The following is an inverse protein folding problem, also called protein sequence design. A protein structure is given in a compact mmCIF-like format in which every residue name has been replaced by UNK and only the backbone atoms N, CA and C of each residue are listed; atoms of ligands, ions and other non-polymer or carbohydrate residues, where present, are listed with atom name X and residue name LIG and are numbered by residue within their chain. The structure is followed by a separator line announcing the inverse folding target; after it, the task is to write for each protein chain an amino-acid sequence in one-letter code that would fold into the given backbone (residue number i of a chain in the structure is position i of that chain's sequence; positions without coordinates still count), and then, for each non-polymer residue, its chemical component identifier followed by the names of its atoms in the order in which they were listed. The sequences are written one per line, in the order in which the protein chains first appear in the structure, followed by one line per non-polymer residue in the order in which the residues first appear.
data_IF_898712196277
#
_entry.id   IF_898712196277
#
_cell.length_a   1.000
_cell.length_b   1.000
_cell.length_c   1.000
_cell.angle_alpha   90.00
_cell.angle_beta   90.00
_cell.angle_gamma   90.00
#
_symmetry.space_group_name_H-M   'P 1'
#
loop_
_entity.id
_entity.type
_entity.pdbx_description
1 polymer ?
#
# COMPACT_ATOMS: atom_id res chain seq x y z
N UNK A 1 7.00 -32.83 22.73
CA UNK A 1 8.33 -33.21 23.36
C UNK A 1 8.96 -32.35 22.02
N UNK A 2 9.39 -30.70 22.69
CA UNK A 2 9.65 -30.14 21.78
C UNK A 2 11.25 -30.48 22.17
N UNK A 3 12.40 -31.49 20.92
CA UNK A 3 13.60 -31.52 21.31
C UNK A 3 14.24 -30.48 22.02
N UNK A 4 15.17 -30.60 23.18
CA UNK A 4 16.36 -29.56 23.49
C UNK A 4 17.18 -28.76 22.50
N UNK A 5 17.27 -29.59 21.27
CA UNK A 5 18.51 -29.35 20.45
C UNK A 5 18.52 -28.07 19.36
N UNK A 6 17.06 -28.23 19.38
CA UNK A 6 16.57 -27.60 17.86
C UNK A 6 16.47 -26.28 18.34
N UNK A 7 17.21 -24.85 18.39
CA UNK A 7 17.19 -23.77 18.14
C UNK A 7 15.84 -22.94 18.04
N UNK A 8 15.35 -22.57 18.66
CA UNK A 8 13.63 -21.86 18.36
C UNK A 8 14.25 -20.83 16.62
N UNK A 9 13.70 -21.13 15.80
CA UNK A 9 13.83 -20.03 14.73
C UNK A 9 12.35 -19.26 14.66
N UNK A 10 12.65 -18.13 15.18
CA UNK A 10 11.40 -16.67 15.24
C UNK A 10 11.51 -15.99 13.48
N UNK A 11 11.63 -17.22 12.57
CA UNK A 11 11.16 -16.81 11.35
C UNK A 11 9.51 -17.55 10.71
N UNK A 12 8.91 -16.69 9.63
CA UNK A 12 7.58 -17.52 8.75
C UNK A 12 8.24 -18.66 8.56
N UNK A 13 7.31 -19.80 8.27
CA UNK A 13 7.80 -20.59 7.13
C UNK A 13 7.46 -20.35 5.93
N UNK A 14 6.22 -19.50 5.86
CA UNK A 14 5.90 -19.12 4.67
C UNK A 14 6.40 -17.07 4.42
N UNK A 15 7.52 -17.03 3.70
CA UNK A 15 8.23 -15.58 3.27
C UNK A 15 6.77 -14.70 3.30
N UNK A 16 6.56 -13.70 3.86
CA UNK A 16 5.33 -12.65 3.53
C UNK A 16 5.16 -11.62 2.34
N UNK A 17 4.33 -11.82 2.01
CA UNK A 17 4.30 -11.05 0.75
C UNK A 17 2.96 -9.88 1.18
N UNK A 18 3.14 -8.60 1.36
CA UNK A 18 2.31 -7.43 1.85
C UNK A 18 2.83 -6.19 1.11
N UNK A 19 1.15 -5.40 0.82
CA UNK A 19 1.93 -4.04 0.60
C UNK A 19 2.47 -3.31 1.16
N UNK A 20 3.59 -2.67 0.71
CA UNK A 20 4.70 -2.01 1.55
C UNK A 20 4.74 -0.38 1.74
N UNK A 21 4.17 0.24 0.13
CA UNK A 21 3.94 1.55 -0.13
C UNK A 21 2.71 1.53 -0.94
N UNK A 22 2.09 2.48 -0.85
CA UNK A 22 0.69 3.55 -1.04
C UNK A 22 1.68 4.59 -1.74
N UNK A 23 1.53 5.05 -2.86
CA UNK A 23 1.84 6.64 -3.14
C UNK A 23 0.05 7.24 -3.83
N UNK A 24 -0.18 8.53 -2.97
CA UNK A 24 -1.53 9.11 -3.87
C UNK A 24 -0.79 9.99 -4.75
N UNK A 25 -0.99 10.37 -5.90
CA UNK A 25 -1.18 11.58 -6.93
C UNK A 25 -2.08 12.27 -7.30
N UNK A 26 -1.78 13.69 -7.61
CA UNK A 26 -3.09 14.36 -7.97
C UNK A 26 -2.17 14.96 -9.00
N UNK A 27 -3.00 14.62 -10.04
CA UNK A 27 -2.09 15.46 -11.81
C UNK A 27 -0.51 14.27 -11.13
N UNK A 28 0.28 14.98 -11.43
CA UNK A 28 1.63 14.79 -11.77
C UNK A 28 2.20 14.82 -9.81
N UNK A 29 1.81 14.97 -9.15
CA UNK A 29 2.15 15.56 -7.45
C UNK A 29 2.14 14.21 -6.98
N UNK A 30 2.89 13.97 -6.28
CA UNK A 30 2.80 13.35 -5.12
C UNK A 30 2.12 14.21 -3.72
N UNK A 31 0.99 13.50 -3.72
CA UNK A 31 0.00 14.00 -2.52
C UNK A 31 0.15 13.50 -1.13
N UNK A 32 0.20 11.97 -1.29
CA UNK A 32 0.20 11.47 0.42
C UNK A 32 1.08 10.25 -0.07
N UNK A 33 1.67 9.71 0.88
CA UNK A 33 2.56 8.33 0.93
C UNK A 33 2.37 7.67 2.27
N UNK A 34 1.84 5.81 2.78
CA UNK A 34 1.25 5.58 2.84
C UNK A 34 2.61 4.17 3.02
N UNK A 35 3.23 4.06 4.21
CA UNK A 35 4.06 3.56 4.71
C UNK A 35 3.33 2.02 5.31
N UNK A 36 3.25 0.33 4.85
CA UNK A 36 2.82 -0.26 5.68
C UNK A 36 3.86 -1.54 6.45
N UNK A 37 3.48 -2.35 7.20
CA UNK A 37 4.23 -2.71 7.60
C UNK A 37 3.44 -4.44 7.54
N UNK A 38 4.03 -5.89 7.43
CA UNK A 38 3.77 -7.19 7.37
C UNK A 38 2.60 -7.04 8.16
N UNK A 39 1.69 -6.45 9.64
CA UNK A 39 0.68 -6.34 10.26
C UNK A 39 -0.71 -5.75 9.46
N UNK A 40 -0.94 -5.12 7.88
CA UNK A 40 -1.82 -5.31 7.45
C UNK A 40 -2.72 -6.14 7.50
N UNK A 41 -4.31 -6.28 7.58
CA UNK A 41 -5.27 -6.84 6.75
C UNK A 41 -5.01 -7.69 5.38
N UNK A 42 -5.37 -8.74 4.97
CA UNK A 42 -5.75 -9.06 3.34
C UNK A 42 -6.80 -8.23 3.25
N UNK A 43 -6.72 -7.81 2.02
CA UNK A 43 -7.92 -7.16 1.12
C UNK A 43 -8.07 -5.71 1.96
N UNK A 44 -6.48 -4.63 1.99
CA UNK A 44 -7.03 -3.33 2.91
C UNK A 44 -7.78 -2.45 2.10
N UNK A 45 -8.95 -2.17 3.15
CA UNK A 45 -9.58 -0.65 2.71
C UNK A 45 -8.86 0.41 2.48
N UNK A 46 -8.17 0.94 1.92
CA UNK A 46 -7.81 2.34 2.53
C UNK A 46 -8.05 3.62 2.13
N UNK A 47 -8.66 4.59 2.92
CA UNK A 47 -9.32 5.79 2.74
C UNK A 47 -8.44 6.99 3.11
N UNK A 48 -8.25 8.20 2.57
CA UNK A 48 -7.73 8.85 2.44
C UNK A 48 -8.49 10.50 2.35
N UNK A 49 -7.97 11.20 2.87
CA UNK A 49 -8.64 13.14 2.17
C UNK A 49 -7.89 13.44 1.49
N UNK A 50 -8.34 14.12 1.03
CA UNK A 50 -8.15 14.57 -0.52
C UNK A 50 -8.84 16.42 -0.84
N UNK A 51 -8.10 17.48 -0.96
CA UNK A 51 -8.66 19.07 -1.35
C UNK A 51 -8.80 18.87 -2.77
N UNK A 52 -10.03 18.76 -3.39
CA UNK A 52 -9.83 19.16 -4.86
C UNK A 52 -9.48 20.83 -5.16
N UNK A 53 -8.67 21.23 -5.29
CA UNK A 53 -8.08 22.43 -6.26
C UNK A 53 -8.22 22.62 -7.18
N UNK A 54 -7.88 21.55 -8.32
CA UNK A 54 -8.44 21.54 -9.73
C UNK A 54 -8.81 19.96 -10.06
N UNK A 55 -9.61 20.57 -11.49
CA UNK A 55 -9.81 18.70 -12.28
C UNK A 55 -8.86 18.22 -12.76
N UNK A 56 -8.09 17.26 -12.03
CA UNK A 56 -6.80 16.36 -12.44
C UNK A 56 -7.21 14.95 -11.61
N UNK A 57 -6.46 13.81 -12.41
CA UNK A 57 -6.29 12.76 -12.10
C UNK A 57 -6.44 12.30 -10.90
N UNK A 58 -6.80 11.83 -10.27
CA UNK A 58 -6.35 11.09 -8.74
C UNK A 58 -5.62 9.55 -9.16
N UNK A 59 -4.24 9.32 -9.11
CA UNK A 59 -3.47 8.25 -9.09
C UNK A 59 -2.95 7.73 -7.78
N UNK A 60 -3.54 6.33 -7.48
CA UNK A 60 -2.70 5.43 -6.55
C UNK A 60 -2.10 4.51 -7.21
N UNK A 61 -0.50 4.08 -6.45
CA UNK A 61 -0.17 3.48 -6.85
C UNK A 61 0.16 2.78 -5.78
N UNK A 62 0.33 0.78 -5.44
CA UNK A 62 0.86 0.02 -4.39
C UNK A 62 2.01 -0.11 -5.12
N UNK A 63 2.88 -0.49 -3.86
CA UNK A 63 4.25 -1.24 -4.30
C UNK A 63 3.80 -2.62 -3.32
N UNK A 64 4.27 -3.89 -3.56
CA UNK A 64 4.84 -4.70 -2.22
C UNK A 64 5.82 -4.49 -2.00
N UNK A 65 6.47 -5.29 -0.44
CA UNK A 65 7.89 -5.81 -0.06
C UNK A 65 8.48 -6.41 -1.23
N UNK A 66 8.01 -7.05 -1.95
CA UNK A 66 9.05 -7.20 -3.13
C UNK A 66 9.24 -6.34 -4.24
N UNK A 67 8.75 -5.17 -4.77
CA UNK A 67 8.91 -4.16 -5.69
C UNK A 67 7.88 -4.59 -6.70
N UNK A 68 6.62 -5.10 -6.31
CA UNK A 68 6.08 -5.39 -7.38
C UNK A 68 5.13 -3.99 -7.66
N UNK A 69 4.33 -3.78 -8.80
CA UNK A 69 3.64 -2.35 -8.92
C UNK A 69 2.02 -2.81 -9.02
N UNK A 70 1.20 -2.30 -8.58
CA UNK A 70 -0.37 -1.74 -9.40
C UNK A 70 -0.65 -0.66 -9.28
N UNK A 71 -1.11 0.12 -10.22
CA UNK A 71 -1.90 1.33 -10.09
C UNK A 71 -3.81 1.31 -11.11
N UNK A 72 -4.43 2.49 -9.87
CA UNK A 72 -5.56 2.51 -10.24
C UNK A 72 -5.19 4.19 -10.63
N UNK A 73 -6.46 4.82 -11.68
CA UNK A 73 -6.73 6.05 -11.73
C UNK A 73 -7.79 6.61 -12.46
N UNK A 74 -8.59 7.45 -11.56
CA UNK A 74 -9.66 8.39 -11.87
C UNK A 74 -9.73 9.41 -11.95
N UNK A 75 -10.48 10.27 -12.81
CA UNK A 75 -10.66 11.94 -13.11
C UNK A 75 -11.59 12.55 -12.52
N UNK A 76 -11.12 13.51 -11.62
CA UNK A 76 -11.77 14.39 -10.75
C UNK A 76 -12.11 15.56 -11.93
N UNK A 77 -13.83 16.04 -11.35
CA UNK A 77 -14.57 16.72 -12.44
C UNK A 77 -15.40 17.24 -11.54
N UNK A 78 -15.14 18.65 -10.85
CA UNK A 78 -16.22 19.42 -10.82
C UNK A 78 -17.77 19.38 -11.47
N UNK A 79 -18.93 19.26 -10.71
CA UNK A 79 -20.22 19.31 -11.35
C UNK A 79 -20.28 20.81 -11.84
N UNK A 80 -20.99 21.41 -12.81
CA UNK A 80 -21.37 22.74 -12.98
C UNK A 80 -22.84 22.52 -12.41
#
# INVERSE_FOLDING_TARGET
MVDAETKPIFSRAIPVSFIRNMFVYYGDQLVSRFRMSSAIADDPLFTFKLRAVQEAPVKVVFVDNLGKKWEASKKIKYRK
#
